data_IF_139434748665
#
_entry.id   IF_139434748665
#
_cell.length_a   1.000
_cell.length_b   1.000
_cell.length_c   1.000
_cell.angle_alpha   90.00
_cell.angle_beta   90.00
_cell.angle_gamma   90.00
#
_symmetry.space_group_name_H-M   'P 1'
#
loop_
_entity.id
_entity.type
_entity.pdbx_description
1 polymer ?
#
# COMPACT_ATOMS: atom_id res chain seq x y z
N UNK A 1 7.43 33.03 -11.17
CA UNK A 1 6.51 32.18 -12.43
C UNK A 1 6.30 31.14 -11.82
N UNK A 2 4.81 30.35 -11.56
CA UNK A 2 4.86 29.26 -10.97
C UNK A 2 4.44 28.45 -12.49
N UNK A 3 6.08 27.42 -11.99
CA UNK A 3 6.11 26.11 -12.88
C UNK A 3 4.86 25.25 -12.42
N UNK A 4 3.75 25.09 -13.25
CA UNK A 4 2.93 23.59 -12.95
C UNK A 4 3.77 22.61 -13.66
N UNK A 5 4.18 21.86 -12.56
CA UNK A 5 4.74 21.01 -13.00
C UNK A 5 3.60 19.67 -13.63
N UNK A 6 4.05 19.32 -14.92
CA UNK A 6 3.06 18.49 -15.82
C UNK A 6 3.35 17.04 -15.13
N UNK A 7 2.31 16.47 -14.55
CA UNK A 7 2.20 15.20 -14.01
C UNK A 7 1.56 14.14 -15.06
N UNK A 8 2.85 13.43 -16.24
CA UNK A 8 1.89 13.21 -17.08
C UNK A 8 2.64 11.43 -17.37
N UNK A 9 3.79 11.84 -15.96
CA UNK A 9 4.46 9.60 -16.00
C UNK A 9 5.47 9.69 -17.04
N UNK A 10 5.78 10.90 -17.67
CA UNK A 10 6.65 10.88 -18.89
C UNK A 10 8.33 11.06 -18.05
N UNK A 11 9.01 9.78 -17.98
CA UNK A 11 10.71 9.75 -18.00
C UNK A 11 11.05 10.92 -18.76
N UNK A 12 12.19 12.06 -18.28
CA UNK A 12 13.15 12.58 -18.30
C UNK A 12 14.38 12.59 -17.59
N UNK A 13 15.30 12.84 -19.23
CA UNK A 13 16.39 12.91 -18.06
C UNK A 13 16.97 13.88 -17.02
N UNK A 14 17.54 13.78 -15.79
CA UNK A 14 17.94 14.77 -15.12
C UNK A 14 18.96 15.39 -15.75
N UNK A 15 18.61 16.92 -15.94
CA UNK A 15 19.86 17.81 -16.83
C UNK A 15 20.73 17.94 -16.51
N UNK A 16 21.29 17.27 -15.20
CA UNK A 16 22.59 17.20 -14.59
C UNK A 16 23.50 16.10 -13.94
N UNK A 17 22.44 15.60 -14.07
CA UNK A 17 23.35 13.73 -14.18
C UNK A 17 22.47 12.77 -14.87
N UNK A 18 23.51 12.21 -15.80
CA UNK A 18 22.93 10.80 -16.71
C UNK A 18 22.56 10.11 -16.20
N UNK A 19 22.90 9.81 -14.93
CA UNK A 19 22.45 8.49 -14.21
C UNK A 19 20.85 8.70 -13.60
N UNK A 20 20.34 10.04 -13.50
CA UNK A 20 19.08 10.13 -12.58
C UNK A 20 18.33 10.50 -13.78
N UNK A 21 17.34 9.41 -14.03
CA UNK A 21 15.77 9.62 -14.56
C UNK A 21 14.93 10.62 -13.50
N UNK A 22 13.53 10.91 -13.96
CA UNK A 22 12.62 11.88 -13.18
C UNK A 22 11.42 11.48 -14.14
N UNK A 23 10.52 11.68 -13.54
CA UNK A 23 8.96 11.59 -13.45
C UNK A 23 8.58 11.77 -12.70
N UNK A 24 6.82 12.94 -13.09
CA UNK A 24 6.16 13.17 -12.01
C UNK A 24 4.73 12.60 -12.29
N UNK A 25 4.72 11.45 -11.26
CA UNK A 25 3.80 10.70 -11.79
C UNK A 25 2.03 11.01 -11.67
N UNK A 26 1.23 10.83 -12.46
CA UNK A 26 -0.05 11.56 -12.28
C UNK A 26 -0.94 10.99 -10.92
N UNK A 27 -1.25 12.27 -10.37
CA UNK A 27 -2.04 11.91 -9.31
C UNK A 27 -3.42 13.19 -9.32
N UNK A 28 -4.66 12.83 -9.23
CA UNK A 28 -6.08 13.32 -8.74
C UNK A 28 -5.54 13.96 -7.36
N UNK A 29 -4.86 13.78 -6.59
CA UNK A 29 -4.94 14.36 -5.24
C UNK A 29 -4.02 15.09 -5.08
N UNK A 30 -4.69 16.42 -4.55
CA UNK A 30 -3.48 17.46 -4.05
C UNK A 30 -2.68 17.19 -3.32
N UNK A 31 -2.77 16.34 -2.04
CA UNK A 31 -1.66 15.83 -1.46
C UNK A 31 -1.15 14.26 -1.59
N UNK A 32 0.27 14.08 -1.58
CA UNK A 32 0.39 12.56 -2.29
C UNK A 32 2.09 12.55 -1.12
N UNK A 33 1.79 11.29 -0.37
CA UNK A 33 3.23 11.18 0.58
C UNK A 33 3.48 9.99 0.65
N UNK A 34 4.34 9.76 1.17
CA UNK A 34 5.19 8.20 1.80
C UNK A 34 5.02 7.33 0.70
N UNK A 35 5.20 7.74 -0.68
CA UNK A 35 5.55 6.66 -1.70
C UNK A 35 6.99 5.50 -1.55
N UNK A 36 5.87 4.07 -2.01
CA UNK A 36 6.97 3.01 -1.69
C UNK A 36 7.29 2.45 -3.32
N UNK A 37 8.64 2.44 -3.50
CA UNK A 37 8.95 1.88 -5.15
C UNK A 37 9.48 0.43 -4.69
N UNK A 38 9.13 -0.62 -5.77
CA UNK A 38 9.79 -1.79 -6.13
C UNK A 38 9.61 -2.43 -7.22
N UNK A 39 10.84 -2.69 -7.47
CA UNK A 39 11.17 -3.79 -8.81
C UNK A 39 10.66 -4.86 -8.35
N UNK A 40 9.76 -5.50 -9.88
CA UNK A 40 9.26 -6.36 -9.92
C UNK A 40 10.28 -7.73 -10.76
N UNK A 41 9.90 -8.79 -10.35
CA UNK A 41 10.80 -9.72 -11.15
C UNK A 41 10.84 -10.00 -12.64
N UNK A 42 9.18 -9.69 -13.49
CA UNK A 42 9.41 -9.14 -14.50
C UNK A 42 9.87 -8.14 -15.52
N UNK A 43 10.97 -6.92 -14.59
CA UNK A 43 11.45 -5.82 -14.85
C UNK A 43 10.84 -4.40 -15.00
N UNK A 44 9.30 -4.56 -14.63
CA UNK A 44 8.67 -3.54 -13.95
C UNK A 44 9.00 -3.10 -12.50
N UNK A 45 8.11 -1.78 -12.89
CA UNK A 45 8.97 -0.79 -11.70
C UNK A 45 7.05 -1.03 -10.97
N UNK A 46 6.88 -0.95 -9.53
CA UNK A 46 5.68 -0.98 -8.81
C UNK A 46 5.92 0.32 -7.80
N UNK A 47 4.95 1.91 -7.90
CA UNK A 47 4.98 2.73 -6.89
C UNK A 47 3.53 2.74 -6.48
N UNK A 48 3.97 3.11 -5.01
CA UNK A 48 2.70 3.18 -4.48
C UNK A 48 2.91 4.62 -3.57
N UNK A 49 1.86 5.40 -2.88
CA UNK A 49 1.76 6.29 -2.29
C UNK A 49 -0.05 6.20 -1.54
N UNK A 50 0.23 7.61 -0.54
CA UNK A 50 -1.25 7.77 -0.08
C UNK A 50 -1.20 9.10 -0.79
N UNK A 51 -3.01 9.32 -0.91
CA UNK A 51 -2.98 10.52 -1.85
C UNK A 51 -4.72 10.95 -0.97
N UNK A 52 -4.78 12.16 -1.01
CA UNK A 52 -6.76 12.47 -0.32
C UNK A 52 -5.93 14.02 -0.71
N UNK A 53 -7.58 14.44 0.30
CA UNK A 53 -7.72 15.98 0.27
C UNK A 53 -6.28 16.90 1.36
N UNK A 54 -6.88 16.03 2.23
CA UNK A 54 -5.58 16.53 3.59
C UNK A 54 -5.08 15.34 4.38
N UNK A 55 -3.93 14.88 4.80
CA UNK A 55 -3.17 14.06 5.51
C UNK A 55 -4.12 14.01 6.57
N UNK A 56 -4.21 12.43 7.33
CA UNK A 56 -5.20 12.40 8.54
C UNK A 56 -6.63 12.18 8.43
N UNK A 57 -7.67 12.84 7.31
CA UNK A 57 -9.15 12.54 6.63
C UNK A 57 -9.09 11.61 5.95
N UNK A 58 -10.08 10.99 6.06
CA UNK A 58 -11.14 9.53 5.92
C UNK A 58 -10.97 8.97 4.30
N UNK A 59 -10.45 10.17 3.45
CA UNK A 59 -10.78 10.15 2.06
C UNK A 59 -9.56 9.54 1.79
N UNK A 60 -8.27 9.51 2.48
CA UNK A 60 -6.88 9.49 1.67
C UNK A 60 -7.09 7.74 1.83
N UNK A 61 -6.61 7.64 0.48
CA UNK A 61 -6.59 6.22 0.12
C UNK A 61 -5.24 5.99 -0.34
N UNK A 62 -4.70 4.50 -0.37
CA UNK A 62 -3.47 4.12 -1.00
C UNK A 62 -3.75 3.73 -2.63
N UNK A 63 -2.71 4.83 -3.52
CA UNK A 63 -2.81 4.77 -4.84
C UNK A 63 -1.25 3.78 -5.83
N UNK A 64 -1.34 3.79 -6.57
CA UNK A 64 -0.32 2.94 -7.51
C UNK A 64 -0.36 2.94 -9.03
N UNK A 65 1.04 3.05 -9.07
CA UNK A 65 1.29 3.35 -10.84
C UNK A 65 2.27 2.45 -11.26
N UNK A 66 1.74 1.82 -12.26
CA UNK A 66 3.17 0.95 -12.59
C UNK A 66 3.87 1.51 -14.04
N UNK A 67 5.64 0.94 -14.24
CA UNK A 67 6.17 1.25 -15.48
C UNK A 67 6.16 0.06 -15.48
N UNK A 68 5.89 -0.14 -16.92
CA UNK A 68 6.16 -1.69 -17.93
C UNK A 68 8.02 -1.82 -18.53
N UNK A 69 8.75 -2.95 -18.21
CA UNK A 69 9.69 -3.11 -18.87
C UNK A 69 10.21 -2.66 -20.03
N UNK A 70 11.01 -1.68 -20.71
CA UNK A 70 11.17 -0.92 -21.93
C UNK A 70 10.16 0.58 -22.04
N UNK A 71 9.64 0.76 -21.12
CA UNK A 71 8.22 1.72 -21.13
C UNK A 71 9.19 3.15 -20.53
N UNK A 72 8.76 4.54 -20.99
CA UNK A 72 9.25 5.71 -20.85
C UNK A 72 8.00 6.47 -20.12
N UNK A 73 6.92 5.71 -19.75
CA UNK A 73 5.79 6.35 -19.21
C UNK A 73 5.10 5.49 -18.60
N UNK A 74 5.07 6.40 -17.05
CA UNK A 74 4.43 5.54 -16.21
C UNK A 74 2.63 5.37 -16.03
N UNK A 75 1.95 4.18 -16.02
CA UNK A 75 0.83 4.24 -16.16
C UNK A 75 -0.19 5.22 -15.21
N UNK A 76 -1.50 5.75 -15.40
CA UNK A 76 -2.08 6.51 -15.00
C UNK A 76 -2.40 5.57 -13.41
N UNK A 77 -2.92 6.75 -12.03
CA UNK A 77 -2.89 6.19 -11.29
C UNK A 77 -4.23 4.83 -10.53
N UNK A 78 -4.42 4.22 -9.95
CA UNK A 78 -5.11 3.46 -9.99
C UNK A 78 -5.02 3.57 -7.95
N UNK A 79 -6.19 3.74 -7.76
CA UNK A 79 -6.87 3.80 -5.89
C UNK A 79 -6.62 2.00 -6.13
N UNK A 80 -5.98 1.25 -4.83
CA UNK A 80 -5.98 0.37 -4.44
C UNK A 80 -6.38 0.44 -2.99
N UNK A 81 -7.13 1.02 -2.48
CA UNK A 81 -7.57 0.75 -1.32
C UNK A 81 -8.54 1.85 -1.16
N UNK A 82 -9.63 1.90 -0.18
CA UNK A 82 -11.09 2.52 -0.44
C UNK A 82 -11.90 2.65 0.75
N UNK A 83 -11.70 2.93 2.06
CA UNK A 83 -12.87 3.05 3.43
C UNK A 83 -12.69 4.24 3.34
N UNK A 84 -13.77 4.72 3.34
CA UNK A 84 -14.41 6.30 3.54
C UNK A 84 -14.65 6.10 5.37
N UNK A 85 -14.44 5.00 6.17
CA UNK A 85 -14.13 5.75 7.36
C UNK A 85 -12.66 5.94 8.15
N UNK A 86 -12.05 5.41 6.82
CA UNK A 86 -10.46 5.50 7.92
C UNK A 86 -9.70 6.58 6.70
N UNK A 87 -8.63 6.95 7.46
CA UNK A 87 -7.13 7.19 6.41
C UNK A 87 -6.17 6.13 5.92
N UNK A 88 -6.20 5.74 5.15
CA UNK A 88 -5.57 4.40 4.49
C UNK A 88 -3.89 5.18 4.01
N UNK A 89 -2.75 5.08 4.97
CA UNK A 89 -1.72 5.68 4.81
C UNK A 89 -0.38 4.78 5.44
N UNK A 90 1.01 5.08 4.65
CA UNK A 90 2.25 4.39 4.28
C UNK A 90 2.05 3.08 4.01
N UNK A 91 2.07 3.25 2.73
CA UNK A 91 1.56 1.92 1.66
C UNK A 91 3.12 1.10 1.95
N UNK A 92 3.80 -0.47 2.27
CA UNK A 92 4.29 -0.64 1.92
C UNK A 92 4.57 -1.66 1.28
N UNK A 93 5.13 -1.81 -0.06
CA UNK A 93 5.05 -3.29 -1.13
C UNK A 93 6.10 -4.03 -0.54
N UNK A 94 5.83 -5.67 -0.58
CA UNK A 94 6.62 -6.84 -0.01
C UNK A 94 6.63 -8.05 -1.01
N UNK A 95 7.58 -8.36 -1.75
CA UNK A 95 7.54 -9.31 -2.94
C UNK A 95 7.81 -11.01 -1.85
N UNK A 96 6.99 -11.74 -1.87
CA UNK A 96 7.45 -12.97 -1.07
C UNK A 96 8.17 -13.78 -1.64
N UNK A 97 8.74 -14.55 -1.20
CA UNK A 97 9.48 -15.91 -2.09
C UNK A 97 8.78 -16.72 -2.87
N UNK A 98 7.43 -16.91 -2.82
CA UNK A 98 6.78 -17.46 -3.93
C UNK A 98 6.12 -16.30 -4.96
N UNK A 99 6.29 -15.20 -4.69
CA UNK A 99 5.55 -14.31 -6.01
C UNK A 99 4.89 -13.60 -5.63
N UNK A 100 4.15 -14.07 -4.33
CA UNK A 100 2.90 -13.10 -4.02
C UNK A 100 3.21 -11.84 -3.55
N UNK A 101 2.83 -10.62 -4.41
CA UNK A 101 2.91 -9.51 -3.86
C UNK A 101 1.76 -9.10 -3.02
N UNK A 102 2.71 -8.03 -2.05
CA UNK A 102 1.53 -7.81 -1.00
C UNK A 102 1.62 -6.25 -0.91
N UNK A 103 0.30 -5.79 -0.76
CA UNK A 103 0.20 -4.07 -0.29
C UNK A 103 0.17 -4.26 1.34
N UNK A 104 0.90 -3.54 1.64
CA UNK A 104 0.45 -3.54 3.16
C UNK A 104 0.22 -1.57 3.49
N UNK A 105 -0.62 -1.55 4.57
CA UNK A 105 -0.81 -0.18 4.97
C UNK A 105 -1.34 0.14 6.26
N UNK A 106 -1.36 1.49 7.08
CA UNK A 106 -1.84 1.87 8.05
C UNK A 106 -3.27 2.39 8.13
N UNK A 107 -4.35 1.96 8.46
CA UNK A 107 -5.62 2.51 8.17
C UNK A 107 -6.47 2.93 9.78
N UNK A 108 -6.44 4.17 9.97
CA UNK A 108 -6.45 4.55 11.51
C UNK A 108 -8.45 5.46 10.90
N UNK A 109 -9.19 5.39 12.17
CA UNK A 109 -10.42 5.97 11.80
C UNK A 109 -10.36 7.18 11.79
N UNK A 110 -10.31 8.03 10.66
CA UNK A 110 -10.16 9.35 10.15
C UNK A 110 -8.53 9.75 10.39
N UNK A 111 -9.12 10.86 11.44
CA UNK A 111 -7.38 11.66 11.76
C UNK A 111 -6.81 10.60 13.69
N UNK A 112 -8.14 9.70 14.11
CA UNK A 112 -7.33 9.30 14.91
C UNK A 112 -6.75 8.14 14.99
N UNK A 113 -4.93 8.36 15.18
CA UNK A 113 -3.73 7.37 15.11
C UNK A 113 -4.13 6.27 16.10
N UNK A 114 -4.51 6.39 17.04
CA UNK A 114 -4.32 5.41 18.60
C UNK A 114 -5.37 4.45 17.98
N UNK A 115 -6.64 4.35 16.93
CA UNK A 115 -7.14 3.55 16.46
C UNK A 115 -6.58 2.70 15.38
N UNK A 116 -5.17 3.30 14.43
CA UNK A 116 -4.76 2.79 13.97
C UNK A 116 -4.34 1.37 13.91
N UNK A 117 -4.88 0.07 12.59
CA UNK A 117 -5.02 -1.28 12.37
C UNK A 117 -3.82 -1.11 11.00
N UNK A 118 -3.19 -2.65 10.66
CA UNK A 118 -2.83 -2.67 9.58
C UNK A 118 -3.29 -3.47 8.28
N UNK A 119 -3.68 -3.24 7.35
CA UNK A 119 -4.89 -3.16 6.34
C UNK A 119 -3.49 -4.23 4.92
N UNK A 120 -4.77 -5.22 4.53
CA UNK A 120 -3.15 -5.53 3.35
C UNK A 120 -4.26 -6.05 2.11
N UNK A 121 -4.03 -6.31 1.04
CA UNK A 121 -4.19 -6.76 -0.15
C UNK A 121 -3.10 -7.78 -0.87
N UNK A 122 -3.26 -8.79 -1.91
CA UNK A 122 -1.69 -9.66 -2.42
C UNK A 122 -2.61 -9.55 -3.96
N UNK A 123 -1.66 -9.55 -4.65
CA UNK A 123 -1.71 -9.81 -5.96
C UNK A 123 -0.48 -11.19 -6.08
N UNK A 124 -0.81 -11.83 -7.07
CA UNK A 124 -0.58 -13.41 -7.71
C UNK A 124 0.00 -13.21 -9.27
N UNK A 125 -0.20 -11.80 -9.69
CA UNK A 125 0.50 -11.23 -11.40
C UNK A 125 1.01 -10.16 -10.88
N UNK A 126 1.77 -9.77 -9.83
CA UNK A 126 2.68 -8.84 -9.99
C UNK A 126 2.32 -6.97 -9.71
N UNK A 127 0.80 -7.00 -9.38
CA UNK A 127 0.20 -5.80 -9.17
C UNK A 127 -0.42 -5.60 -10.47
N UNK A 128 -0.70 -6.73 -11.48
CA UNK A 128 -1.83 -6.74 -12.19
C UNK A 128 -3.58 -6.24 -11.48
N UNK A 129 -3.47 -7.10 -11.34
CA UNK A 129 -4.71 -7.65 -10.14
C UNK A 129 -4.47 -7.75 -8.48
N UNK A 130 -5.47 -7.08 -7.98
CA UNK A 130 -5.70 -7.58 -6.58
C UNK A 130 -6.40 -8.14 -5.66
N UNK A 131 -6.68 -8.94 -5.00
CA UNK A 131 -7.18 -9.61 -4.23
C UNK A 131 -8.20 -8.21 -3.45
N UNK A 132 -9.08 -9.30 -2.49
CA UNK A 132 -9.75 -8.32 -1.56
C UNK A 132 -8.63 -7.85 -0.20
N UNK A 133 -9.54 -6.60 0.14
CA UNK A 133 -8.92 -6.37 1.12
C UNK A 133 -8.91 -6.41 2.72
N UNK A 134 -7.85 -7.32 3.46
CA UNK A 134 -7.30 -7.93 4.54
C UNK A 134 -7.19 -6.87 5.73
N UNK A 135 -7.64 -7.73 7.01
CA UNK A 135 -6.81 -6.53 8.38
C UNK A 135 -5.88 -7.84 8.49
N UNK A 136 -4.78 -7.74 8.24
CA UNK A 136 -3.59 -8.51 9.17
C UNK A 136 -3.45 -8.02 10.79
N UNK A 137 -3.90 -7.07 11.14
CA UNK A 137 -3.25 -6.44 12.60
C UNK A 137 -4.10 -5.95 13.02
N UNK A 138 -4.81 -6.06 13.83
CA UNK A 138 -6.29 -5.34 14.14
C UNK A 138 -6.00 -4.43 15.87
N UNK A 139 -4.90 -5.04 16.49
CA UNK A 139 -4.45 -4.23 17.42
C UNK A 139 -4.45 -2.80 17.31
N UNK A 140 -5.24 -1.89 18.03
CA UNK A 140 -5.23 -0.52 17.94
C UNK A 140 -3.56 0.44 18.27
N UNK A 141 -3.79 1.37 17.45
CA UNK A 141 -2.26 2.10 17.64
C UNK A 141 -1.29 1.33 17.02
N UNK A 142 -1.63 0.28 15.49
CA UNK A 142 -0.43 -0.58 15.10
C UNK A 142 -0.41 0.09 14.17
N UNK A 143 1.14 0.38 13.58
CA UNK A 143 1.77 0.97 12.11
C UNK A 143 2.45 0.18 11.69
N UNK A 144 2.46 0.20 9.86
CA UNK A 144 3.48 0.17 9.45
C UNK A 144 3.97 0.88 8.62
N UNK A 145 5.56 1.41 9.00
CA UNK A 145 6.35 2.43 7.75
C UNK A 145 7.66 2.04 7.46
N UNK A 146 7.89 0.96 8.14
CA UNK A 146 9.36 -0.11 7.11
C UNK A 146 9.37 -0.83 6.51
N UNK A 147 10.26 -1.02 5.26
CA UNK A 147 10.41 -2.52 4.58
C UNK A 147 10.24 -3.63 5.48
N UNK A 148 9.57 -4.62 5.20
CA UNK A 148 9.02 -6.11 5.33
C UNK A 148 9.84 -6.95 4.98
N UNK A 149 11.08 -7.27 6.12
CA UNK A 149 11.71 -8.50 5.97
C UNK A 149 11.51 -9.86 6.36
N UNK A 150 12.17 -11.21 6.14
CA UNK A 150 12.13 -12.18 6.27
C UNK A 150 12.73 -12.48 7.10
N UNK A 151 12.99 -13.30 8.26
CA UNK A 151 13.64 -13.79 9.02
C UNK A 151 13.59 -15.35 9.01
N UNK A 152 14.96 -15.97 9.10
CA UNK A 152 14.70 -17.57 9.13
C UNK A 152 13.73 -18.51 9.57
N UNK A 153 12.94 -17.52 10.27
CA UNK A 153 11.52 -18.94 10.17
C UNK A 153 10.39 -18.22 9.53
N UNK A 154 10.55 -18.22 8.25
CA UNK A 154 9.28 -17.53 7.80
C UNK A 154 8.54 -16.92 8.24
N UNK A 155 9.17 -15.95 9.17
CA UNK A 155 8.54 -14.74 9.82
C UNK A 155 8.32 -13.41 8.87
N UNK A 156 7.92 -12.58 9.15
CA UNK A 156 7.83 -11.05 8.10
C UNK A 156 8.17 -10.38 9.64
N UNK A 157 9.31 -9.58 9.22
CA UNK A 157 9.60 -8.36 10.74
C UNK A 157 9.11 -7.01 9.75
N UNK A 158 8.08 -6.49 10.02
CA UNK A 158 8.35 -5.08 9.81
C UNK A 158 8.70 -4.87 11.74
N UNK A 159 9.84 -3.84 11.46
CA UNK A 159 10.50 -3.54 13.07
C UNK A 159 9.47 -3.57 14.27
N UNK A 160 9.66 -4.43 14.93
CA UNK A 160 9.06 -4.99 16.14
C UNK A 160 7.50 -5.72 16.04
N UNK A 161 7.09 -6.31 14.85
CA UNK A 161 6.19 -7.42 14.80
C UNK A 161 6.15 -8.82 13.71
N UNK A 162 5.96 -9.67 14.37
CA UNK A 162 6.16 -10.85 14.26
C UNK A 162 5.17 -11.58 13.32
N UNK A 163 4.98 -11.77 11.69
CA UNK A 163 3.63 -12.16 11.25
C UNK A 163 3.55 -13.76 10.92
N UNK A 164 2.81 -14.66 11.51
CA UNK A 164 2.74 -15.77 11.08
C UNK A 164 2.25 -16.25 9.22
N UNK A 165 2.98 -17.30 9.02
CA UNK A 165 2.76 -17.88 7.38
C UNK A 165 1.78 -17.60 6.53
N UNK A 166 1.70 -17.05 5.28
CA UNK A 166 0.60 -17.24 4.69
C UNK A 166 0.40 -18.04 3.81
N UNK A 167 -0.03 -19.71 4.52
CA UNK A 167 -0.49 -20.73 3.76
C UNK A 167 -1.52 -19.62 3.59
N UNK A 168 -2.47 -20.23 1.96
CA UNK A 168 -3.31 -19.44 1.78
C UNK A 168 -4.57 -20.50 1.78
N UNK A 169 -5.29 -19.26 2.99
CA UNK A 169 -6.37 -19.52 3.86
C UNK A 169 -7.68 -19.63 2.90
N UNK A 170 -7.93 -20.68 2.48
CA UNK A 170 -9.20 -21.27 1.77
C UNK A 170 -10.36 -20.01 2.34
N UNK A 171 -10.90 -19.15 1.68
CA UNK A 171 -12.26 -18.28 2.28
C UNK A 171 -13.02 -19.25 2.88
N UNK A 172 -12.94 -18.86 3.99
CA UNK A 172 -13.97 -19.78 4.74
C UNK A 172 -15.12 -18.82 5.69
N UNK A 173 -16.13 -18.56 5.04
CA UNK A 173 -17.13 -18.11 5.48
C UNK A 173 -17.54 -17.49 7.14
N UNK A 174 -17.35 -15.50 7.03
CA UNK A 174 -17.72 -15.45 8.27
C UNK A 174 -18.98 -16.17 8.65
N UNK A 175 -18.92 -16.55 9.59
CA UNK A 175 -20.01 -16.32 11.48
C UNK A 175 -19.54 -16.12 12.45
N UNK A 176 -20.04 -15.80 13.46
CA UNK A 176 -19.80 -15.59 15.15
C UNK A 176 -19.13 -14.78 15.77
N UNK A 177 -19.20 -13.88 15.72
CA UNK A 177 -18.31 -12.90 16.81
C UNK A 177 -19.94 -11.77 17.27
N UNK A 178 -21.04 -12.02 17.62
CA UNK A 178 -22.22 -11.35 17.72
C UNK A 178 -22.91 -12.45 18.45
N UNK A 179 -22.40 -12.68 19.70
CA UNK A 179 -24.08 -13.55 20.65
C UNK A 179 -22.99 -14.33 22.17
N UNK A 180 -22.92 -12.11 23.30
CA UNK A 180 -22.08 -13.09 24.53
C UNK A 180 -22.23 -11.85 24.84
N UNK A 181 -23.32 -10.63 25.09
CA UNK A 181 -22.98 -9.54 25.50
C UNK A 181 -25.73 -9.28 26.10
N UNK A 182 -25.62 -10.51 25.93
CA UNK A 182 -27.39 -10.62 26.83
C UNK A 182 -27.78 -11.60 27.20
N UNK A 183 -27.01 -11.84 28.56
CA UNK A 183 -27.01 -12.90 29.69
C UNK A 183 -26.33 -11.94 30.78
N UNK A 184 -27.06 -10.68 31.60
CA UNK A 184 -27.02 -9.61 32.70
C UNK A 184 -28.34 -9.22 32.57
N UNK A 185 -29.23 -10.38 32.60
CA UNK A 185 -30.61 -9.09 33.39
C UNK A 185 -31.43 -10.18 34.40
#
# INVERSE_FOLDING_TARGET
>A
MSVTAVRDGIISQHPRDERVETAMLPSSCPQNHAANLLPLPDGSLMCVWFGGTQEGVADISVWGSRLLPGSRQWSEAVKLSNDASRSEQNPVLFLTPDNVLWLLWTAQISGNQDTAIVRYRQSTDLGQTWGDIATLLDKPGTFIRQPVTVSGQRQLAAAGLLLPHAAGRKVGRQRRYQRRQNLRR
#
